data_IF_627911911625
#
_entry.id   IF_627911911625
#
_cell.length_a   1.000
_cell.length_b   1.000
_cell.length_c   1.000
_cell.angle_alpha   90.00
_cell.angle_beta   90.00
_cell.angle_gamma   90.00
#
_symmetry.space_group_name_H-M   'P 1'
#
loop_
_entity.id
_entity.type
_entity.pdbx_description
1 polymer ?
#
# COMPACT_ATOMS: atom_id res chain seq x y z
N UNK A 1 4.22 -27.63 3.44
CA UNK A 1 4.89 -26.64 4.71
C UNK A 1 3.43 -26.21 4.42
N UNK A 2 2.41 -25.21 5.28
CA UNK A 2 1.11 -24.89 4.69
C UNK A 2 1.22 -23.56 5.72
N UNK A 3 0.76 -22.37 5.21
CA UNK A 3 0.35 -21.32 6.26
C UNK A 3 -1.56 -21.34 6.19
N UNK A 4 -1.58 -20.73 7.72
CA UNK A 4 -3.22 -20.97 7.96
C UNK A 4 -3.21 -19.76 8.91
N UNK A 5 -4.88 -19.17 8.69
CA UNK A 5 -5.27 -17.97 9.79
C UNK A 5 -6.00 -19.32 11.12
N UNK A 6 -5.63 -19.57 11.81
CA UNK A 6 -6.68 -19.96 12.98
C UNK A 6 -7.01 -19.08 14.17
N UNK A 7 -8.69 -18.99 14.39
CA UNK A 7 -8.83 -18.66 15.55
C UNK A 7 -8.81 -19.12 16.91
N UNK A 8 -8.32 -18.57 17.72
CA UNK A 8 -8.34 -19.20 19.22
C UNK A 8 -9.27 -18.29 20.41
N UNK A 9 -10.20 -18.58 20.76
CA UNK A 9 -10.99 -17.10 21.88
C UNK A 9 -11.20 -16.23 21.14
N UNK A 10 -11.86 -16.16 20.26
CA UNK A 10 -12.14 -14.88 19.13
C UNK A 10 -10.77 -14.17 18.71
N UNK A 11 -9.20 -14.14 18.83
CA UNK A 11 -7.78 -13.87 18.23
C UNK A 11 -7.55 -14.68 17.29
N UNK A 12 -7.40 -13.84 16.16
CA UNK A 12 -6.84 -14.72 15.23
C UNK A 12 -5.09 -14.59 14.96
N UNK A 13 -4.65 -15.86 14.63
CA UNK A 13 -3.21 -16.23 14.74
C UNK A 13 -3.03 -16.75 13.05
N UNK A 14 -1.93 -16.25 12.80
CA UNK A 14 -1.28 -16.99 11.47
C UNK A 14 -0.14 -17.52 11.85
N UNK A 15 -0.47 -19.05 11.59
CA UNK A 15 0.45 -20.00 11.61
C UNK A 15 1.12 -20.81 10.72
N UNK A 16 2.28 -21.38 11.00
CA UNK A 16 2.93 -21.99 9.56
C UNK A 16 2.90 -23.70 10.28
N UNK A 17 2.47 -24.51 9.62
CA UNK A 17 2.40 -25.30 9.91
C UNK A 17 3.37 -26.61 8.65
N UNK A 18 3.81 -27.79 9.12
CA UNK A 18 4.84 -28.76 8.59
C UNK A 18 4.20 -29.65 7.68
N UNK A 19 4.70 -30.57 7.36
CA UNK A 19 4.34 -31.35 6.54
C UNK A 19 3.12 -32.83 7.18
N UNK A 20 3.66 -32.57 8.10
CA UNK A 20 2.69 -33.57 9.13
C UNK A 20 1.31 -32.79 10.09
N UNK A 21 1.57 -31.52 10.16
CA UNK A 21 0.81 -30.75 10.07
C UNK A 21 1.06 -30.01 11.83
N UNK A 22 2.04 -30.20 12.17
CA UNK A 22 2.59 -29.92 13.60
C UNK A 22 2.78 -28.50 13.25
N UNK A 23 2.78 -27.72 14.36
CA UNK A 23 3.36 -25.82 14.47
C UNK A 23 4.74 -26.25 14.01
N UNK A 24 5.37 -25.33 13.43
CA UNK A 24 6.71 -24.82 13.20
C UNK A 24 6.64 -23.49 14.38
N UNK A 25 7.33 -24.13 15.35
CA UNK A 25 6.95 -23.07 16.96
C UNK A 25 7.68 -21.66 16.81
N UNK A 26 9.14 -21.86 16.10
CA UNK A 26 9.89 -20.71 16.10
C UNK A 26 9.13 -19.34 15.25
N UNK A 27 8.33 -20.01 14.27
CA UNK A 27 7.91 -19.06 13.27
C UNK A 27 6.81 -18.46 14.27
N UNK A 28 5.41 -19.63 14.42
CA UNK A 28 4.57 -19.18 15.54
C UNK A 28 5.12 -18.31 16.46
N UNK A 29 6.43 -18.05 17.16
CA UNK A 29 6.08 -17.53 18.21
C UNK A 29 6.32 -15.72 17.85
N UNK A 30 7.08 -15.71 16.88
CA UNK A 30 7.38 -14.61 16.23
C UNK A 30 5.89 -13.95 15.35
N UNK A 31 5.30 -14.65 14.91
CA UNK A 31 4.28 -14.24 14.32
C UNK A 31 3.29 -13.53 15.16
N UNK A 32 3.37 -14.30 16.58
CA UNK A 32 2.23 -13.89 18.07
C UNK A 32 3.22 -13.08 18.12
N UNK A 33 4.71 -12.74 18.68
CA UNK A 33 5.32 -11.38 19.22
C UNK A 33 4.71 -10.05 18.18
N UNK A 34 4.93 -10.58 16.74
CA UNK A 34 4.33 -9.45 15.73
C UNK A 34 2.95 -8.84 16.16
N UNK A 35 1.87 -9.95 16.60
CA UNK A 35 0.46 -9.36 16.40
C UNK A 35 0.60 -8.77 18.06
N UNK A 36 1.53 -9.31 18.70
CA UNK A 36 1.49 -8.55 20.11
C UNK A 36 1.61 -6.91 20.60
N UNK A 37 2.54 -6.66 19.48
CA UNK A 37 2.71 -5.16 18.77
C UNK A 37 2.09 -4.29 17.42
N UNK A 38 1.52 -5.01 17.24
CA UNK A 38 0.33 -4.21 16.53
C UNK A 38 0.25 -4.45 15.45
N UNK A 39 1.14 -5.14 14.80
CA UNK A 39 1.21 -5.44 13.28
C UNK A 39 0.31 -5.84 12.70
N UNK A 40 -0.12 -5.07 11.52
CA UNK A 40 -1.17 -5.69 10.69
C UNK A 40 -1.25 -7.05 10.17
N UNK A 41 -2.69 -7.53 9.92
CA UNK A 41 -2.86 -8.58 9.68
C UNK A 41 -2.41 -9.01 8.19
N UNK A 42 -2.11 -8.01 7.30
CA UNK A 42 -1.79 -8.71 6.09
C UNK A 42 -0.19 -8.67 6.11
N UNK A 43 0.40 -7.94 6.99
CA UNK A 43 1.87 -7.91 7.30
C UNK A 43 2.17 -9.03 7.91
N UNK A 44 1.30 -9.57 8.69
CA UNK A 44 1.56 -10.93 10.00
C UNK A 44 1.65 -11.97 8.68
N UNK A 45 0.33 -12.36 7.72
CA UNK A 45 0.22 -13.28 6.54
C UNK A 45 1.63 -13.19 5.57
N UNK A 46 2.24 -11.56 5.04
CA UNK A 46 3.47 -11.90 4.77
C UNK A 46 4.35 -12.38 4.82
N UNK A 47 4.50 -12.48 6.55
CA UNK A 47 5.44 -12.76 7.07
C UNK A 47 5.35 -14.36 7.28
N UNK A 48 4.35 -14.88 7.49
CA UNK A 48 3.79 -16.57 7.51
C UNK A 48 4.36 -17.20 6.41
N UNK A 49 3.90 -16.14 4.90
CA UNK A 49 4.11 -17.02 3.63
C UNK A 49 5.47 -16.75 3.51
N UNK A 50 5.99 -15.70 3.88
CA UNK A 50 7.88 -15.54 3.22
C UNK A 50 8.75 -16.72 4.12
N UNK A 51 8.24 -16.69 5.50
CA UNK A 51 8.93 -17.80 6.39
C UNK A 51 9.14 -18.85 6.04
N UNK A 52 7.56 -19.39 5.91
CA UNK A 52 7.10 -21.02 4.76
C UNK A 52 8.57 -21.08 3.32
N UNK A 53 8.56 -19.96 2.74
CA UNK A 53 9.42 -20.39 1.79
C UNK A 53 10.95 -20.56 2.20
N UNK A 54 11.24 -19.58 3.20
CA UNK A 54 12.53 -20.22 3.93
C UNK A 54 12.89 -21.39 4.79
N UNK A 55 11.77 -21.91 5.37
CA UNK A 55 11.89 -23.06 5.66
C UNK A 55 12.02 -24.27 5.02
N UNK A 56 11.19 -24.38 3.83
CA UNK A 56 10.97 -25.00 2.78
C UNK A 56 12.68 -24.80 2.11
N UNK A 57 13.69 -23.73 2.05
CA UNK A 57 14.61 -23.89 1.73
C UNK A 57 15.46 -24.46 2.51
N UNK A 58 15.69 -24.35 3.85
CA UNK A 58 16.41 -24.93 4.98
C UNK A 58 16.02 -26.66 4.73
N UNK A 59 14.89 -26.99 4.82
CA UNK A 59 14.75 -28.08 4.86
C UNK A 59 15.23 -29.17 3.40
N UNK A 60 14.99 -28.44 2.38
CA UNK A 60 16.04 -29.06 1.14
C UNK A 60 17.55 -29.20 1.11
N UNK A 61 18.41 -28.53 2.38
CA UNK A 61 19.29 -28.28 2.54
C UNK A 61 19.69 -28.86 3.68
N UNK A 62 18.56 -29.66 4.14
CA UNK A 62 19.10 -30.40 5.80
C UNK A 62 19.33 -29.94 6.57
N UNK A 63 19.39 -28.34 6.85
CA UNK A 63 19.43 -27.22 7.57
C UNK A 63 18.53 -26.76 8.85
N UNK A 64 18.56 -26.56 9.70
CA UNK A 64 17.66 -26.18 11.11
C UNK A 64 18.42 -24.40 10.78
N UNK A 65 17.15 -23.75 11.10
CA UNK A 65 17.45 -22.06 11.47
C UNK A 65 18.34 -21.65 12.04
N UNK A 66 18.71 -22.43 13.66
CA UNK A 66 18.98 -22.25 14.41
C UNK A 66 21.20 -23.14 14.51
N UNK A 67 20.94 -23.68 13.34
CA UNK A 67 22.20 -24.09 13.22
C UNK A 67 23.41 -22.97 12.81
N UNK A 68 24.49 -23.53 13.70
CA UNK A 68 25.31 -22.64 13.45
C UNK A 68 26.24 -22.23 11.47
N UNK A 69 25.99 -23.58 11.08
CA UNK A 69 26.33 -23.03 9.66
C UNK A 69 25.27 -22.53 8.71
N UNK A 70 24.16 -21.82 9.63
CA UNK A 70 23.55 -20.70 8.49
C UNK A 70 24.29 -19.76 8.40
N UNK A 71 25.04 -19.29 7.02
CA UNK A 71 25.98 -17.76 7.29
C UNK A 71 25.49 -17.19 5.77
N UNK A 72 25.89 -16.31 5.75
CA UNK A 72 25.61 -15.63 4.40
C UNK A 72 25.98 -15.90 3.39
N UNK A 73 26.69 -17.24 3.26
CA UNK A 73 26.55 -18.13 2.13
C UNK A 73 25.36 -18.30 2.13
N UNK A 74 25.19 -19.35 2.88
CA UNK A 74 23.31 -19.51 2.92
C UNK A 74 22.18 -18.80 2.78
N UNK A 75 22.58 -17.78 3.10
CA UNK A 75 21.75 -16.57 2.34
C UNK A 75 21.79 -15.94 1.10
N UNK A 76 23.02 -16.21 0.17
CA UNK A 76 23.16 -16.33 -1.12
C UNK A 76 22.66 -16.82 -1.67
N UNK A 77 22.83 -18.77 -1.50
CA UNK A 77 22.07 -19.94 -1.89
C UNK A 77 20.76 -19.72 -2.04
N UNK A 78 20.37 -18.95 -0.67
CA UNK A 78 18.89 -18.75 -0.85
C UNK A 78 18.20 -17.93 -1.69
N UNK A 79 18.77 -16.45 -1.98
CA UNK A 79 18.50 -16.04 -3.11
C UNK A 79 18.83 -16.54 -4.69
N UNK A 80 19.39 -17.25 -4.77
CA UNK A 80 19.92 -18.22 -5.99
C UNK A 80 18.39 -19.14 -5.93
N UNK A 81 18.40 -19.66 -4.85
CA UNK A 81 16.72 -20.99 -4.90
C UNK A 81 15.61 -19.99 -5.26
N UNK A 82 15.34 -18.87 -4.55
CA UNK A 82 14.71 -17.36 -4.73
C UNK A 82 14.15 -17.49 -6.22
N UNK A 83 15.32 -17.17 -6.93
CA UNK A 83 15.56 -16.87 -8.55
C UNK A 83 15.21 -17.93 -9.19
N UNK A 84 15.71 -19.18 -9.25
CA UNK A 84 15.36 -20.15 -9.41
C UNK A 84 14.28 -21.31 -9.93
N UNK A 85 13.75 -21.19 -8.21
CA UNK A 85 11.95 -21.50 -7.99
C UNK A 85 11.32 -20.87 -8.52
N UNK A 86 11.24 -19.52 -9.41
CA UNK A 86 10.52 -19.27 -10.76
C UNK A 86 10.57 -20.52 -12.20
N UNK A 87 11.78 -21.14 -12.34
CA UNK A 87 11.90 -21.58 -13.44
C UNK A 87 11.87 -23.07 -13.26
N UNK A 88 11.30 -24.19 -12.01
CA UNK A 88 11.06 -25.11 -11.54
C UNK A 88 9.63 -25.15 -11.87
N UNK A 89 8.48 -24.87 -12.78
CA UNK A 89 7.40 -25.27 -12.52
C UNK A 89 6.70 -26.44 -11.49
N UNK A 90 6.45 -25.57 -10.58
CA UNK A 90 5.27 -26.00 -9.30
C UNK A 90 3.87 -25.21 -10.05
N UNK A 91 3.13 -25.94 -10.43
CA UNK A 91 1.37 -25.95 -10.87
C UNK A 91 0.78 -24.90 -10.29
N UNK A 92 0.97 -23.78 -10.87
CA UNK A 92 0.22 -22.00 -10.48
C UNK A 92 0.78 -21.33 -11.15
N UNK A 93 0.40 -21.12 -12.41
CA UNK A 93 0.25 -20.15 -13.43
C UNK A 93 1.06 -18.58 -12.92
N UNK A 94 2.24 -18.81 -12.14
CA UNK A 94 3.44 -17.34 -12.11
C UNK A 94 4.71 -17.64 -13.46
N UNK A 95 4.54 -17.55 -14.33
CA UNK A 95 5.83 -17.82 -15.60
C UNK A 95 6.52 -16.04 -15.46
N UNK A 96 6.92 -16.04 -14.81
CA UNK A 96 7.98 -15.13 -14.38
C UNK A 96 8.75 -15.49 -13.11
N UNK A 97 10.29 -15.20 -13.40
CA UNK A 97 11.49 -14.63 -11.92
C UNK A 97 11.19 -14.02 -10.91
N UNK A 98 10.76 -14.25 -9.82
CA UNK A 98 11.25 -12.97 -8.67
C UNK A 98 11.77 -11.96 -8.81
N UNK A 99 10.66 -10.80 -8.81
CA UNK A 99 11.49 -9.46 -8.95
C UNK A 99 12.42 -9.21 -7.95
N UNK A 100 13.50 -8.59 -8.12
CA UNK A 100 14.50 -7.97 -7.10
C UNK A 100 13.83 -7.64 -5.72
N UNK A 101 12.81 -6.96 -5.58
CA UNK A 101 12.12 -6.46 -4.95
C UNK A 101 11.60 -7.50 -3.96
N UNK A 102 10.68 -8.05 -4.68
CA UNK A 102 10.24 -9.24 -4.19
C UNK A 102 11.23 -10.11 -3.25
N UNK A 103 12.10 -10.71 -3.63
CA UNK A 103 13.17 -11.51 -3.17
C UNK A 103 13.69 -10.33 -1.67
N UNK A 104 14.11 -9.01 -2.28
CA UNK A 104 14.27 -7.97 -1.07
C UNK A 104 13.48 -8.23 0.33
N UNK A 105 12.06 -8.42 0.01
CA UNK A 105 10.85 -8.36 0.63
C UNK A 105 10.92 -9.84 1.59
N UNK A 106 11.15 -10.62 1.16
CA UNK A 106 11.02 -11.91 1.60
C UNK A 106 12.60 -12.31 2.62
N UNK A 107 13.13 -11.78 2.19
CA UNK A 107 14.86 -10.94 3.19
C UNK A 107 14.57 -10.48 4.07
N UNK A 108 14.00 -9.18 3.87
CA UNK A 108 13.48 -8.57 4.68
C UNK A 108 12.65 -9.46 6.07
N UNK A 109 11.55 -10.06 6.13
CA UNK A 109 10.98 -11.11 6.61
C UNK A 109 11.47 -11.90 7.40
N UNK A 110 12.55 -12.58 6.57
CA UNK A 110 13.79 -14.16 7.30
C UNK A 110 14.96 -12.84 8.19
N UNK A 111 15.42 -11.78 8.15
CA UNK A 111 16.22 -10.96 8.75
C UNK A 111 15.30 -10.38 10.19
N UNK A 112 13.99 -10.17 10.08
CA UNK A 112 13.19 -9.67 11.33
C UNK A 112 12.90 -10.72 12.28
N UNK A 113 12.61 -12.33 11.40
CA UNK A 113 12.60 -13.19 12.28
C UNK A 113 13.79 -13.66 13.00
N UNK A 114 14.91 -14.03 12.35
CA UNK A 114 16.63 -13.73 13.21
C UNK A 114 16.88 -12.89 14.14
N UNK A 115 16.29 -11.50 13.59
CA UNK A 115 16.47 -10.18 14.87
C UNK A 115 15.77 -10.95 15.96
N UNK A 116 14.67 -11.15 15.93
CA UNK A 116 13.46 -11.50 17.10
C UNK A 116 14.18 -12.75 17.75
N UNK A 117 15.24 -13.76 16.42
CA UNK A 117 15.12 -14.96 17.60
C UNK A 117 16.50 -14.65 17.89
N UNK A 118 17.71 -13.59 17.89
CA UNK A 118 18.86 -13.18 18.42
C UNK A 118 18.48 -12.12 19.63
N UNK A 119 17.31 -11.33 19.53
CA UNK A 119 17.08 -11.19 20.61
C UNK A 119 16.63 -11.58 21.90
N UNK A 120 15.95 -13.14 21.51
CA UNK A 120 15.41 -13.62 22.60
C UNK A 120 16.15 -14.47 23.14
N UNK A 121 17.40 -14.65 22.83
CA UNK A 121 18.41 -15.55 22.88
C UNK A 121 18.76 -17.10 22.70
N UNK A 122 18.01 -17.12 22.11
CA UNK A 122 17.66 -18.45 21.06
C UNK A 122 18.90 -18.68 19.87
N UNK A 123 19.44 -17.64 19.17
CA UNK A 123 19.70 -18.01 18.02
C UNK A 123 21.13 -16.84 18.10
N UNK A 124 22.13 -17.60 17.98
CA UNK A 124 23.67 -16.54 18.27
C UNK A 124 24.24 -16.25 16.55
N UNK A 125 23.37 -15.94 15.72
CA UNK A 125 23.41 -15.88 14.56
C UNK A 125 24.49 -14.12 14.14
N UNK A 126 25.61 -14.50 13.06
CA UNK A 126 26.29 -13.39 12.28
C UNK A 126 25.47 -12.59 11.65
N UNK A 127 25.35 -10.96 12.20
CA UNK A 127 24.45 -10.32 11.44
C UNK A 127 24.69 -9.82 9.93
N UNK A 128 23.57 -10.41 9.03
CA UNK A 128 23.81 -10.15 7.99
C UNK A 128 23.78 -8.68 7.56
N UNK A 129 23.96 -7.71 8.29
CA UNK A 129 23.88 -6.46 8.47
C UNK A 129 25.51 -5.65 8.13
N UNK A 130 25.75 -4.80 7.56
CA UNK A 130 27.41 -4.07 7.71
C UNK A 130 26.59 -2.90 8.60
N UNK A 131 27.34 -2.63 9.52
CA UNK A 131 27.34 -0.81 9.73
C UNK A 131 27.92 -0.42 9.03
N UNK A 132 26.98 0.88 8.23
CA UNK A 132 27.58 1.85 7.31
C UNK A 132 27.44 3.43 8.22
N UNK A 133 28.69 3.72 8.55
CA UNK A 133 28.68 5.04 8.92
C UNK A 133 28.06 5.66 7.52
N UNK A 134 26.99 6.35 8.03
CA UNK A 134 26.87 7.39 6.67
C UNK A 134 27.67 8.49 6.70
N UNK A 135 28.88 8.65 5.93
CA UNK A 135 29.79 9.92 5.82
C UNK A 135 29.32 10.61 4.32
N UNK A 136 27.99 11.84 5.14
CA UNK A 136 27.07 12.48 4.43
C UNK A 136 28.47 12.93 2.99
N UNK A 137 28.27 13.19 1.94
CA UNK A 137 28.56 13.44 0.57
C UNK A 137 28.46 15.24 1.46
N UNK A 138 29.79 15.82 1.59
CA UNK A 138 30.33 17.35 0.79
C UNK A 138 29.26 18.49 0.88
N UNK A 139 28.45 19.01 1.93
CA UNK A 139 27.89 19.63 2.27
C UNK A 139 28.24 19.59 3.34
N UNK A 140 29.31 20.76 3.94
CA UNK A 140 30.03 20.80 5.15
C UNK A 140 29.18 22.23 5.54
N UNK A 141 27.84 22.39 5.98
CA UNK A 141 27.15 23.52 6.43
C UNK A 141 27.30 23.47 7.78
N UNK A 142 27.22 24.87 7.92
CA UNK A 142 27.64 25.18 9.48
C UNK A 142 27.45 24.88 11.05
N UNK A 143 26.49 23.34 10.62
CA UNK A 143 25.72 23.10 12.19
C UNK A 143 26.39 21.34 12.02
N UNK A 144 27.79 21.20 11.82
CA UNK A 144 28.14 19.69 11.62
C UNK A 144 27.77 19.14 13.04
N UNK A 145 28.02 20.05 14.28
CA UNK A 145 28.07 19.51 15.71
C UNK A 145 26.76 19.11 16.11
N UNK A 146 25.68 19.01 15.37
CA UNK A 146 24.48 18.76 15.68
C UNK A 146 23.89 17.38 15.43
N UNK A 147 24.15 16.89 14.28
CA UNK A 147 24.25 15.31 13.83
C UNK A 147 25.16 14.66 14.29
N UNK A 148 24.59 13.57 14.93
CA UNK A 148 24.89 12.42 15.75
C UNK A 148 25.24 11.09 14.26
N UNK A 149 26.56 10.99 14.52
CA UNK A 149 26.60 10.07 13.31
C UNK A 149 25.65 8.90 12.97
N UNK A 150 24.68 8.73 11.75
CA UNK A 150 23.71 7.94 12.41
C UNK A 150 24.11 6.74 11.48
N UNK A 151 24.05 5.91 12.55
CA UNK A 151 24.62 4.36 11.65
C UNK A 151 23.73 3.81 11.33
N UNK A 152 23.87 3.35 10.01
CA UNK A 152 22.94 2.37 9.14
C UNK A 152 23.11 1.37 8.81
N UNK A 153 21.88 0.80 9.23
CA UNK A 153 22.48 -1.04 9.24
C UNK A 153 22.51 -1.08 7.45
N UNK A 154 23.27 -1.98 7.13
CA UNK A 154 23.04 -2.10 5.49
C UNK A 154 22.98 -3.87 5.33
N UNK A 155 22.32 -4.17 4.42
CA UNK A 155 21.98 -5.58 4.56
C UNK A 155 22.96 -6.05 3.30
N UNK A 156 23.85 -6.89 3.49
CA UNK A 156 24.71 -7.37 2.69
C UNK A 156 24.08 -7.93 1.85
N UNK A 157 23.27 -8.73 1.46
CA UNK A 157 22.41 -9.50 0.45
C UNK A 157 21.36 -9.32 -0.06
N UNK A 158 21.32 -7.57 0.05
CA UNK A 158 20.07 -6.68 -0.61
C UNK A 158 20.28 -7.04 -1.91
N UNK A 159 19.42 -7.21 -3.17
CA UNK A 159 19.75 -7.26 -4.53
C UNK A 159 19.27 -5.46 -4.72
N UNK A 160 20.20 -5.13 -5.78
CA UNK A 160 19.63 -3.63 -6.86
C UNK A 160 18.37 -3.70 -6.83
N UNK A 161 17.53 -2.66 -6.99
CA UNK A 161 16.23 -2.97 -7.61
C UNK A 161 16.27 -1.73 -8.49
N UNK A 162 15.16 -2.20 -9.45
CA UNK A 162 14.92 -1.30 -10.67
C UNK A 162 14.17 -0.59 -10.28
N UNK A 163 13.84 0.75 -10.26
CA UNK A 163 13.21 1.46 -10.22
C UNK A 163 12.10 1.97 -11.27
N UNK A 164 11.05 0.63 -11.53
CA UNK A 164 10.25 1.55 -13.48
C UNK A 164 9.89 2.58 -12.30
N UNK A 165 9.70 3.27 -13.86
CA UNK A 165 8.87 4.48 -13.73
C UNK A 165 7.31 4.55 -13.90
N UNK A 166 6.94 5.26 -12.74
CA UNK A 166 5.55 5.49 -12.75
C UNK A 166 4.70 5.60 -13.83
N UNK A 167 3.71 4.63 -13.87
CA UNK A 167 2.90 4.36 -15.11
C UNK A 167 1.94 6.19 -14.77
N UNK A 168 1.79 6.80 -15.90
CA UNK A 168 1.03 7.84 -15.54
C UNK A 168 -0.52 7.66 -16.75
N UNK A 169 -1.71 7.71 -16.03
CA UNK A 169 -2.68 7.33 -16.99
C UNK A 169 -2.96 8.72 -17.56
N UNK A 170 -3.17 8.77 -18.84
CA UNK A 170 -3.91 9.83 -19.65
C UNK A 170 -5.15 10.35 -19.36
N UNK A 171 -5.50 11.39 -19.37
CA UNK A 171 -6.54 11.61 -19.02
C UNK A 171 -7.72 11.08 -19.98
N UNK A 172 -7.70 11.14 -21.39
CA UNK A 172 -8.33 10.18 -22.35
C UNK A 172 -8.28 8.90 -22.13
N UNK A 173 -7.12 8.20 -21.30
CA UNK A 173 -7.21 6.89 -21.56
C UNK A 173 -8.08 6.49 -19.86
N UNK A 174 -8.50 7.37 -19.07
CA UNK A 174 -9.11 7.48 -17.75
C UNK A 174 -10.89 7.23 -18.17
N UNK A 175 -10.80 8.87 -19.12
CA UNK A 175 -12.16 9.09 -19.46
C UNK A 175 -12.99 7.93 -20.41
N UNK A 176 -11.94 7.35 -21.09
CA UNK A 176 -12.65 5.75 -21.80
C UNK A 176 -12.84 4.92 -20.81
N UNK A 177 -11.70 4.24 -19.82
CA UNK A 177 -11.90 3.82 -19.09
C UNK A 177 -13.52 3.88 -18.32
N UNK A 178 -13.56 5.29 -17.84
CA UNK A 178 -14.85 5.24 -16.78
C UNK A 178 -16.02 5.26 -17.43
N UNK A 179 -16.07 5.72 -18.78
CA UNK A 179 -16.78 5.29 -19.71
C UNK A 179 -17.74 3.79 -20.24
N UNK A 180 -16.32 3.15 -19.91
CA UNK A 180 -17.02 1.65 -20.22
C UNK A 180 -17.44 1.18 -18.93
N UNK A 181 -17.57 1.49 -17.78
CA UNK A 181 -18.01 1.27 -16.43
C UNK A 181 -19.61 1.20 -16.61
N UNK A 182 -20.35 0.33 -16.22
CA UNK A 182 -21.88 0.52 -16.28
C UNK A 182 -22.65 1.24 -15.39
N UNK A 183 -21.93 1.26 -13.84
CA UNK A 183 -22.74 1.69 -13.17
C UNK A 183 -22.05 3.14 -12.43
N UNK A 184 -22.84 3.69 -11.85
CA UNK A 184 -22.43 4.90 -11.10
C UNK A 184 -21.70 5.35 -9.99
N UNK A 185 -21.55 3.91 -9.24
CA UNK A 185 -20.96 4.07 -8.26
C UNK A 185 -19.97 3.10 -8.62
N UNK A 186 -19.09 2.91 -9.63
CA UNK A 186 -18.08 2.42 -10.11
C UNK A 186 -17.54 3.13 -10.69
N UNK A 187 -18.28 4.09 -11.71
CA UNK A 187 -17.29 5.78 -12.04
C UNK A 187 -16.93 6.17 -11.13
N UNK A 188 -18.09 6.99 -10.09
CA UNK A 188 -17.39 7.49 -9.25
C UNK A 188 -16.44 7.29 -7.85
N UNK A 189 -16.61 5.76 -7.86
CA UNK A 189 -15.27 4.92 -7.05
C UNK A 189 -13.65 5.39 -8.06
N UNK A 190 -13.58 5.78 -9.46
CA UNK A 190 -12.65 5.59 -10.18
C UNK A 190 -12.32 7.23 -10.18
N UNK A 191 -13.17 8.10 -10.09
CA UNK A 191 -13.15 9.63 -9.67
C UNK A 191 -12.51 9.90 -8.54
N UNK A 192 -12.99 9.37 -7.63
CA UNK A 192 -12.27 9.40 -6.33
C UNK A 192 -10.87 9.27 -6.09
N UNK A 193 -10.27 8.13 -6.96
CA UNK A 193 -9.24 7.87 -6.77
C UNK A 193 -8.34 8.64 -7.70
N UNK A 194 -8.78 8.95 -8.96
CA UNK A 194 -8.02 10.16 -9.83
C UNK A 194 -8.27 11.25 -9.28
N UNK A 195 -8.69 12.08 -8.80
CA UNK A 195 -9.10 13.40 -8.35
C UNK A 195 -8.49 13.69 -6.99
N UNK A 196 -8.10 12.61 -6.18
CA UNK A 196 -8.13 13.30 -4.51
C UNK A 196 -6.68 12.54 -4.61
N UNK A 197 -6.20 11.35 -5.44
CA UNK A 197 -4.83 10.39 -5.44
C UNK A 197 -5.25 9.74 -4.19
N UNK A 198 -6.72 9.39 -3.54
CA UNK A 198 -6.53 8.42 -2.49
C UNK A 198 -6.07 6.58 -2.78
N UNK A 199 -5.69 6.61 -1.76
CA UNK A 199 -5.63 4.63 -1.65
C UNK A 199 -7.02 4.22 -1.78
N UNK A 200 -7.14 3.10 -2.90
CA UNK A 200 -8.04 2.52 -2.74
C UNK A 200 -8.81 2.00 -1.38
N UNK A 201 -8.42 1.67 -0.62
CA UNK A 201 -8.55 1.17 0.12
C UNK A 201 -9.41 2.31 1.70
N UNK A 202 -8.27 3.51 1.30
CA UNK A 202 -9.04 4.82 1.32
C UNK A 202 -10.58 5.73 0.88
N UNK A 203 -10.63 5.24 -0.37
CA UNK A 203 -11.63 5.33 -0.83
C UNK A 203 -13.06 4.34 -0.76
N UNK A 204 -12.55 3.10 -0.30
CA UNK A 204 -13.48 2.13 0.24
C UNK A 204 -13.90 2.25 1.50
N UNK A 205 -13.00 2.58 2.06
CA UNK A 205 -13.59 3.61 3.63
C UNK A 205 -14.48 4.30 4.12
N UNK A 206 -14.46 5.46 2.93
CA UNK A 206 -15.18 6.65 2.83
C UNK A 206 -16.79 6.63 3.15
N UNK A 207 -17.18 6.81 4.28
CA UNK A 207 -18.26 6.89 5.13
C UNK A 207 -19.00 7.79 4.89
N UNK A 208 -20.35 7.42 4.27
CA UNK A 208 -21.84 8.76 4.10
C UNK A 208 -21.93 9.60 5.10
N UNK A 209 -21.41 9.53 6.04
CA UNK A 209 -21.08 10.59 7.30
C UNK A 209 -19.98 11.95 7.12
N UNK A 210 -19.00 11.14 6.80
CA UNK A 210 -17.76 12.15 5.92
C UNK A 210 -17.74 13.17 4.75
N UNK A 211 -18.72 12.85 3.84
CA UNK A 211 -19.25 13.77 2.79
C UNK A 211 -19.35 15.23 3.46
N UNK A 212 -18.94 16.21 2.79
CA UNK A 212 -19.32 17.66 3.64
C UNK A 212 -20.60 17.70 3.26
N UNK A 213 -21.25 18.94 3.21
CA UNK A 213 -22.54 19.10 2.33
C UNK A 213 -21.90 20.62 1.20
N UNK A 214 -21.99 19.59 -0.06
CA UNK A 214 -21.83 20.86 -1.14
C UNK A 214 -22.40 22.22 -1.41
N UNK A 215 -21.84 23.04 -1.48
CA UNK A 215 -21.90 24.09 -1.77
C UNK A 215 -21.19 25.24 -3.18
N UNK A 216 -21.61 26.50 -3.17
CA UNK A 216 -21.56 26.77 -4.44
C UNK A 216 -19.86 28.12 -4.25
N UNK A 217 -19.40 28.39 -2.90
CA UNK A 217 -18.85 29.44 -2.64
C UNK A 217 -17.33 28.53 -2.75
N UNK A 218 -17.28 27.25 -2.77
CA UNK A 218 -15.53 26.58 -2.58
C UNK A 218 -15.72 25.81 -3.46
N UNK A 219 -14.32 26.16 -4.90
CA UNK A 219 -14.10 24.67 -5.92
C UNK A 219 -13.73 23.56 -5.06
N UNK A 220 -13.04 23.42 -4.08
CA UNK A 220 -12.41 22.67 -3.07
C UNK A 220 -12.66 21.91 -1.50
N UNK A 221 -13.60 20.71 -1.57
CA UNK A 221 -14.19 19.82 -0.37
C UNK A 221 -13.15 19.01 0.49
N UNK A 222 -13.48 18.82 1.41
CA UNK A 222 -12.66 18.20 2.68
C UNK A 222 -13.50 17.25 2.94
N UNK A 223 -12.81 15.67 2.66
CA UNK A 223 -13.30 14.49 3.11
C UNK A 223 -12.36 14.07 4.17
N UNK A 224 -13.05 14.53 5.68
CA UNK A 224 -12.28 14.44 6.99
C UNK A 224 -11.82 12.87 7.75
N UNK A 225 -10.81 12.96 8.32
CA UNK A 225 -10.52 11.98 9.05
C UNK A 225 -10.69 10.37 8.44
N UNK A 226 -10.04 10.36 7.29
CA UNK A 226 -10.13 9.33 6.43
C UNK A 226 -8.96 8.42 7.23
N UNK A 227 -9.54 6.93 7.02
CA UNK A 227 -8.57 5.82 7.74
C UNK A 227 -7.94 5.40 6.44
N UNK A 228 -6.45 5.35 7.17
CA UNK A 228 -5.07 5.66 6.14
C UNK A 228 -3.95 4.58 6.86
N UNK A 229 -3.54 3.28 7.07
CA UNK A 229 -2.48 2.40 7.34
C UNK A 229 -2.51 3.18 8.72
N UNK A 230 -3.42 2.88 9.62
CA UNK A 230 -3.49 2.73 10.94
C UNK A 230 -3.38 4.48 11.47
N UNK A 231 -3.30 5.68 10.63
CA UNK A 231 -3.72 6.94 10.78
C UNK A 231 -4.76 7.41 10.29
N UNK A 232 -4.91 8.26 10.44
CA UNK A 232 -6.22 9.27 9.54
C UNK A 232 -5.87 10.58 9.19
N UNK A 233 -6.41 10.93 7.80
CA UNK A 233 -5.98 11.74 7.11
C UNK A 233 -6.82 12.54 6.40
N UNK A 234 -7.08 13.79 5.77
CA UNK A 234 -7.94 14.30 5.19
C UNK A 234 -7.85 14.11 3.89
N UNK A 235 -8.71 13.85 2.77
CA UNK A 235 -8.54 13.80 1.27
C UNK A 235 -9.11 15.20 1.11
N UNK A 236 -8.64 15.58 -0.42
CA UNK A 236 -9.20 17.38 -0.97
C UNK A 236 -9.70 16.70 -2.09
N UNK A 237 -11.16 17.31 -2.53
CA UNK A 237 -11.54 16.75 -3.54
C UNK A 237 -12.29 17.92 -4.27
N UNK A 238 -12.59 18.18 -5.55
CA UNK A 238 -13.02 18.97 -6.30
C UNK A 238 -14.73 19.24 -5.90
N UNK A 239 -15.14 20.09 -5.69
CA UNK A 239 -16.53 20.11 -5.08
C UNK A 239 -17.42 19.76 -6.15
N UNK A 240 -17.45 19.99 -7.70
CA UNK A 240 -18.24 18.92 -8.04
C UNK A 240 -18.11 17.41 -8.11
N UNK A 241 -17.34 16.83 -8.07
CA UNK A 241 -17.11 15.11 -6.86
C UNK A 241 -17.86 14.71 -5.88
N UNK A 242 -17.64 16.19 -4.97
CA UNK A 242 -18.53 16.27 -3.83
C UNK A 242 -19.82 16.16 -3.78
N UNK A 243 -20.31 16.97 -5.09
CA UNK A 243 -21.96 17.12 -5.29
C UNK A 243 -22.59 15.84 -6.16
N UNK A 244 -21.34 15.62 -6.80
CA UNK A 244 -22.01 14.11 -7.34
C UNK A 244 -21.80 12.78 -6.32
N UNK A 245 -21.11 12.98 -5.45
CA UNK A 245 -20.94 11.72 -4.33
C UNK A 245 -21.78 12.14 -3.42
N UNK A 246 -22.54 13.09 -2.95
CA UNK A 246 -23.32 13.74 -1.81
C UNK A 246 -24.57 13.49 -2.68
N UNK A 247 -24.81 13.90 -3.85
CA UNK A 247 -26.40 13.38 -4.95
C UNK A 247 -26.47 11.88 -4.52
N UNK A 248 -25.47 11.18 -5.05
CA UNK A 248 -25.68 9.33 -5.12
C UNK A 248 -25.55 8.60 -3.83
N UNK A 249 -25.65 9.45 -2.56
CA UNK A 249 -25.57 9.05 -1.52
C UNK A 249 -27.32 9.23 -1.01
N UNK A 250 -27.42 10.31 -1.69
CA UNK A 250 -28.87 10.75 -1.06
C UNK A 250 -30.36 10.53 -1.80
N UNK A 251 -29.61 9.78 -3.35
CA UNK A 251 -31.06 9.79 -4.26
C UNK A 251 -31.89 8.75 -3.30
N UNK A 252 -33.29 9.10 -3.98
CA UNK A 252 -34.16 8.57 -3.31
C UNK A 252 -34.85 6.91 -3.26
N UNK A 253 -33.91 6.44 -4.51
CA UNK A 253 -34.26 5.53 -4.57
C UNK A 253 -32.60 4.40 -3.91
N UNK A 254 -31.97 4.89 -3.29
CA UNK A 254 -31.18 4.19 -2.58
C UNK A 254 -31.82 3.64 -1.92
N UNK A 255 -32.17 2.39 -1.88
CA UNK A 255 -32.75 1.80 -1.39
C UNK A 255 -32.54 0.70 0.34
N UNK A 256 -31.10 1.91 0.67
CA UNK A 256 -30.90 1.54 1.95
C UNK A 256 -30.40 3.10 2.54
N UNK A 257 -31.37 3.79 3.16
CA UNK A 257 -31.12 5.30 3.85
C UNK A 257 -30.40 5.42 5.12
N UNK A 258 -29.82 4.20 5.70
CA UNK A 258 -28.76 4.33 6.63
C UNK A 258 -27.73 3.08 6.36
N UNK A 259 -27.44 3.50 5.13
CA UNK A 259 -25.69 2.80 4.34
C UNK A 259 -24.70 3.47 5.32
N UNK A 260 -23.62 3.13 5.46
CA UNK A 260 -22.87 3.51 6.92
C UNK A 260 -21.65 4.00 5.43
N UNK A 261 -21.21 3.17 4.43
CA UNK A 261 -20.36 3.59 3.37
C UNK A 261 -20.71 4.03 2.36
N UNK A 262 -19.96 5.05 1.74
CA UNK A 262 -20.50 5.25 0.26
C UNK A 262 -20.57 4.36 -1.04
N UNK A 263 -19.37 3.12 -0.92
CA UNK A 263 -19.19 2.06 -1.62
C UNK A 263 -19.68 0.88 -1.17
N UNK A 264 -21.38 0.56 -1.49
CA UNK A 264 -21.37 -0.84 -1.22
C UNK A 264 -21.58 -1.62 -2.25
N UNK A 265 -21.29 -2.73 -2.34
CA UNK A 265 -22.14 -4.10 -2.80
C UNK A 265 -23.70 -3.70 -3.22
N UNK A 266 -24.09 -3.69 -4.56
CA UNK A 266 -25.21 -3.35 -5.17
C UNK A 266 -26.23 -4.85 -5.29
N UNK A 267 -25.63 -6.27 -5.62
CA UNK A 267 -25.79 -7.23 -6.06
C UNK A 267 -25.36 -8.41 -5.23
N UNK A 268 -25.92 -9.11 -5.37
CA UNK A 268 -25.70 -10.46 -4.52
C UNK A 268 -26.16 -10.84 -2.97
N UNK A 269 -25.97 -11.73 -1.84
CA UNK A 269 -25.96 -11.89 -0.77
C UNK A 269 -25.17 -10.86 0.06
N UNK A 270 -24.49 -9.96 -0.81
CA UNK A 270 -23.38 -8.78 0.17
C UNK A 270 -24.28 -7.48 -0.33
N UNK A 271 -25.15 -7.13 -0.72
CA UNK A 271 -25.80 -6.04 -0.77
C UNK A 271 -25.84 -5.19 0.45
N UNK A 272 -25.75 -3.56 -0.12
CA UNK A 272 -25.90 -2.99 1.10
C UNK A 272 -24.22 -3.21 2.53
N UNK A 273 -22.82 -4.09 2.28
CA UNK A 273 -21.87 -4.33 2.66
C UNK A 273 -20.95 -3.21 2.02
N UNK A 274 -19.77 -2.95 2.90
CA UNK A 274 -18.83 -2.09 1.73
C UNK A 274 -18.01 -2.98 0.74
N UNK A 275 -17.84 -2.11 0.00
CA UNK A 275 -17.60 -2.73 -1.28
C UNK A 275 -16.10 -3.23 -0.92
N UNK A 276 -15.65 -4.56 -1.57
CA UNK A 276 -14.21 -5.32 -1.09
C UNK A 276 -13.61 -4.60 -2.42
N UNK A 277 -11.94 -4.86 -1.61
CA UNK A 277 -10.99 -4.58 -2.53
C UNK A 277 -10.72 -5.97 -3.35
N UNK A 278 -11.30 -6.53 -3.50
CA UNK A 278 -11.14 -8.02 -4.94
C UNK A 278 -12.27 -7.38 -5.50
N UNK A 279 -13.52 -7.35 -5.15
CA UNK A 279 -14.73 -6.72 -6.18
C UNK A 279 -14.40 -5.35 -6.81
N UNK A 280 -13.69 -4.39 -6.31
CA UNK A 280 -13.15 -3.14 -6.71
C UNK A 280 -12.09 -3.41 -7.91
N UNK A 281 -11.08 -4.56 -7.96
CA UNK A 281 -10.11 -5.13 -8.86
C UNK A 281 -10.51 -6.02 -9.84
N UNK A 282 -11.75 -6.80 -9.41
CA UNK A 282 -12.32 -7.65 -10.51
C UNK A 282 -12.66 -6.86 -11.81
N UNK A 283 -13.72 -5.41 -11.07
CA UNK A 283 -14.12 -4.84 -11.91
C UNK A 283 -13.23 -4.26 -13.04
N UNK A 284 -12.21 -3.47 -12.24
CA UNK A 284 -10.76 -2.88 -13.12
C UNK A 284 -10.10 -3.71 -14.17
N UNK A 285 -10.27 -5.01 -13.66
CA UNK A 285 -9.70 -5.98 -14.44
C UNK A 285 -10.42 -6.23 -15.67
N UNK A 286 -11.50 -6.57 -15.44
CA UNK A 286 -12.64 -6.83 -16.62
C UNK A 286 -13.14 -5.80 -17.36
N UNK A 287 -12.93 -4.60 -17.16
CA UNK A 287 -13.16 -3.00 -17.81
C UNK A 287 -12.32 -2.93 -18.86
N UNK A 288 -10.28 -3.04 -18.05
CA UNK A 288 -9.49 -2.85 -18.87
C UNK A 288 -9.09 -4.19 -19.60
N UNK A 289 -9.71 -4.98 -19.48
CA UNK A 289 -9.66 -6.82 -20.42
C UNK A 289 -10.28 -6.41 -21.73
N UNK A 290 -11.30 -5.51 -21.42
CA UNK A 290 -12.03 -5.39 -22.73
C UNK A 290 -11.61 -4.01 -23.82
N UNK A 291 -11.04 -3.36 -22.86
CA UNK A 291 -10.74 -2.16 -23.40
C UNK A 291 -9.18 -2.30 -23.98
N UNK A 292 -8.27 -3.25 -24.10
CA UNK A 292 -6.97 -3.34 -23.96
C UNK A 292 -6.06 -2.49 -23.17
N UNK A 293 -6.01 -2.38 -22.27
CA UNK A 293 -5.87 -1.36 -21.21
C UNK A 293 -4.88 -1.95 -20.02
N UNK A 294 -3.66 -1.21 -19.47
CA UNK A 294 -3.44 -1.81 -18.18
C UNK A 294 -2.95 -0.54 -17.66
N UNK A 295 -3.15 -0.50 -16.02
CA UNK A 295 -2.99 0.12 -15.24
C UNK A 295 -3.49 -0.57 -13.68
N UNK A 296 -2.80 0.19 -12.59
CA UNK A 296 -2.75 -0.39 -11.15
C UNK A 296 -3.77 0.39 -10.24
N UNK A 297 -4.37 0.58 -9.31
CA UNK A 297 -5.53 1.72 -8.67
C UNK A 297 -4.21 2.65 -7.90
N UNK A 298 -2.71 1.96 -7.94
CA UNK A 298 -1.44 3.15 -7.78
C UNK A 298 -0.89 3.89 -8.86
N UNK A 299 -1.50 4.05 -10.14
CA UNK A 299 -0.90 4.49 -11.27
C UNK A 299 -1.67 5.55 -11.06
N UNK A 300 -3.50 5.83 -10.63
CA UNK A 300 -4.13 6.84 -11.02
C UNK A 300 -3.70 7.92 -9.64
N UNK A 301 -2.97 7.38 -9.17
CA UNK A 301 -2.54 8.16 -7.30
C UNK A 301 -1.39 8.75 -7.75
N UNK A 302 -0.29 7.62 -8.35
CA UNK A 302 0.71 8.66 -9.12
C UNK A 302 1.03 9.91 -10.00
N UNK A 303 -0.49 9.35 -11.03
CA UNK A 303 -1.17 10.44 -12.15
C UNK A 303 -1.18 11.59 -11.41
N UNK A 304 -2.09 11.90 -10.17
CA UNK A 304 -2.83 12.86 -9.45
C UNK A 304 -1.65 14.07 -9.01
N UNK A 305 -0.45 12.96 -8.08
CA UNK A 305 0.99 13.02 -7.46
C UNK A 305 1.50 14.09 -8.77
N UNK A 306 1.91 13.32 -10.02
CA UNK A 306 2.48 14.23 -10.82
C UNK A 306 1.90 15.04 -11.61
N UNK A 307 0.53 15.36 -11.53
CA UNK A 307 -0.24 15.95 -12.60
C UNK A 307 -0.39 17.65 -10.98
N UNK A 308 -0.38 17.28 -10.08
CA UNK A 308 0.24 18.66 -8.98
C UNK A 308 1.13 19.62 -9.12
N UNK A 309 2.30 18.11 -9.26
CA UNK A 309 4.10 18.92 -9.33
C UNK A 309 3.97 19.56 -11.08
N UNK A 310 3.33 19.09 -11.68
CA UNK A 310 3.38 19.46 -12.98
C UNK A 310 2.90 20.85 -13.37
N UNK A 311 1.69 20.97 -12.77
CA UNK A 311 0.75 22.70 -12.55
C UNK A 311 2.02 23.61 -11.27
N UNK A 312 3.12 23.15 -10.99
CA UNK A 312 4.11 23.84 -9.94
C UNK A 312 3.27 24.04 -8.37
N UNK A 313 2.29 23.29 -8.06
CA UNK A 313 2.24 22.78 -6.60
C UNK A 313 2.77 22.54 -5.52
N UNK A 314 3.15 23.30 -4.86
CA UNK A 314 4.19 23.37 -3.83
C UNK A 314 4.83 21.89 -3.09
N UNK A 315 5.47 21.34 -3.44
CA UNK A 315 6.20 20.32 -2.90
C UNK A 315 5.86 19.59 -1.62
N UNK A 316 5.47 20.41 -0.37
CA UNK A 316 5.11 20.34 0.73
C UNK A 316 3.77 19.81 0.73
N UNK A 317 3.09 20.93 -0.15
CA UNK A 317 1.22 20.69 -0.12
C UNK A 317 1.24 19.31 -0.69
N UNK A 318 1.73 18.89 -1.78
CA UNK A 318 1.62 17.49 -2.51
C UNK A 318 2.04 16.99 -1.78
N UNK A 319 3.21 16.72 -0.88
CA UNK A 319 3.17 16.01 0.51
C UNK A 319 2.11 15.28 1.39
N UNK A 320 1.70 16.93 2.03
CA UNK A 320 0.77 16.70 2.87
C UNK A 320 -0.72 16.30 2.29
N UNK A 321 -1.04 16.57 1.17
CA UNK A 321 -2.34 16.22 0.21
C UNK A 321 -2.44 14.53 -0.08
N UNK A 322 -0.63 13.99 -0.21
CA UNK A 322 -0.56 12.25 -0.84
C UNK A 322 -0.66 11.85 0.92
N UNK A 323 -0.18 12.66 1.90
CA UNK A 323 -0.18 11.68 3.13
C UNK A 323 1.11 10.43 3.21
N UNK A 324 1.80 11.21 2.88
CA UNK A 324 3.52 10.79 2.66
C UNK A 324 3.65 10.70 3.80
N UNK A 325 3.86 9.33 4.33
CA UNK A 325 4.59 9.28 6.31
C UNK A 325 6.33 9.22 6.47
N UNK A 326 6.85 9.70 4.77
CA UNK A 326 8.47 9.24 4.84
C UNK A 326 8.82 10.71 3.83
N UNK A 327 8.93 11.84 4.98
CA UNK A 327 9.90 13.19 4.57
C UNK A 327 10.95 13.50 5.44
N UNK A 328 11.99 13.10 5.72
CA UNK A 328 12.76 13.51 6.68
C UNK A 328 13.38 14.58 6.73
N UNK A 329 12.99 15.45 5.72
CA UNK A 329 13.25 16.59 5.92
C UNK A 329 12.59 18.42 6.01
N UNK A 330 11.24 18.05 6.43
CA UNK A 330 10.67 19.38 6.82
C UNK A 330 9.83 19.51 8.08
N UNK A 331 10.57 19.33 9.07
CA UNK A 331 10.06 19.66 10.46
C UNK A 331 9.77 20.81 10.47
N UNK A 332 9.60 21.40 9.19
CA UNK A 332 9.86 23.00 9.54
C UNK A 332 8.11 23.11 8.64
N UNK A 333 7.66 22.13 8.09
CA UNK A 333 6.17 22.18 7.47
C UNK A 333 5.00 21.39 8.16
N UNK A 334 5.29 21.85 9.25
CA UNK A 334 4.22 20.03 10.00
C UNK A 334 2.97 20.83 10.29
N UNK A 335 2.60 22.14 10.02
CA UNK A 335 0.91 22.59 9.74
C UNK A 335 0.70 23.59 8.92
N UNK A 336 0.42 23.38 7.32
CA UNK A 336 0.30 23.62 6.46
C UNK A 336 -1.56 23.90 7.43
N UNK A 337 -2.10 25.10 7.22
CA UNK A 337 -3.17 25.04 7.17
C UNK A 337 -3.90 24.71 6.55
N UNK A 338 -5.16 24.22 6.52
CA UNK A 338 -6.28 23.26 5.64
C UNK A 338 -6.92 25.07 4.11
N UNK A 339 -7.18 26.07 4.88
CA UNK A 339 -6.96 27.44 4.08
C UNK A 339 -5.87 27.47 2.85
N UNK A 340 -4.95 27.26 3.62
CA UNK A 340 -3.57 26.85 2.07
C UNK A 340 -3.41 25.77 1.29
N UNK A 341 -3.62 24.82 1.51
CA UNK A 341 -3.95 23.63 0.90
C UNK A 341 -5.23 23.94 -0.22
N UNK A 342 -5.85 24.47 0.18
CA UNK A 342 -7.50 24.98 -0.15
C UNK A 342 -7.08 25.80 -1.84
N UNK A 343 -6.51 26.97 -0.99
CA UNK A 343 -6.18 28.18 -2.12
C UNK A 343 -5.35 27.44 -3.13
N UNK A 344 -4.36 26.78 -2.77
CA UNK A 344 -3.27 25.99 -4.38
C UNK A 344 -4.16 25.00 -4.77
N UNK A 345 -5.35 24.07 -4.12
CA UNK A 345 -5.92 23.27 -4.88
C UNK A 345 -6.79 23.77 -6.00
N UNK A 346 -7.80 24.83 -5.29
CA UNK A 346 -8.18 25.93 -6.43
C UNK A 346 -7.62 26.23 -7.19
N UNK A 347 -6.54 26.66 -7.47
CA UNK A 347 -5.68 26.99 -8.85
C UNK A 347 -5.63 26.41 -9.86
N UNK A 348 -5.15 25.20 -9.12
CA UNK A 348 -5.13 23.72 -9.73
C UNK A 348 -6.47 23.12 -10.30
N UNK A 349 -7.42 22.92 -9.94
CA UNK A 349 -8.68 22.48 -10.29
C UNK A 349 -9.48 23.65 -11.37
N UNK A 350 -8.82 24.94 -10.77
CA UNK A 350 -9.21 26.23 -11.64
C UNK A 350 -8.97 26.25 -13.48
N UNK A 351 -7.30 25.29 -13.64
CA UNK A 351 -7.04 25.56 -15.04
C UNK A 351 -7.89 24.30 -15.54
N UNK A 352 -7.93 23.26 -14.86
CA UNK A 352 -8.92 21.97 -15.54
C UNK A 352 -10.07 22.26 -15.39
N UNK A 353 -10.89 23.25 -15.31
CA UNK A 353 -12.25 23.57 -15.73
C UNK A 353 -12.19 23.83 -17.55
N UNK A 354 -10.88 23.93 -17.84
CA UNK A 354 -11.36 24.21 -19.55
C UNK A 354 -11.58 22.57 -20.40
N UNK A 355 -11.92 21.47 -19.31
CA UNK A 355 -11.53 20.61 -20.30
C UNK A 355 -13.10 20.15 -19.78
N UNK A 356 -13.95 20.47 -18.46
CA UNK A 356 -14.72 19.56 -18.10
C UNK A 356 -16.61 19.90 -18.04
N UNK A 357 -16.71 19.94 -19.48
CA UNK A 357 -17.73 19.59 -20.24
C UNK A 357 -18.26 18.54 -20.29
N UNK A 358 -17.63 17.78 -19.37
CA UNK A 358 -18.14 15.84 -19.63
C UNK A 358 -19.25 15.62 -18.62
N UNK A 359 -20.11 15.64 -18.95
CA UNK A 359 -21.16 15.11 -18.27
C UNK A 359 -20.68 13.99 -17.40
N UNK A 360 -20.90 14.02 -16.08
CA UNK A 360 -20.65 12.74 -15.06
C UNK A 360 -21.39 11.31 -15.13
N UNK A 361 -22.56 12.16 -15.31
CA UNK A 361 -24.39 11.52 -16.05
C UNK A 361 -24.28 10.21 -17.10
#
# INVERSE_FOLDING_TARGET
>A
MQVQKVNKNGTAYWVLLDDDMHLVDPVCEFLDFQRKIDRADNTLRAYALDLKIYWEFLAKKCLRFDDASVSIDTMADFVDDLRQGARAGELLHVTGSRTNRSINRILSSVHSFYRYEQMSGRCQHPSFYETVSDTAPLYQGYLIHTHAKKQTKKSMVKLKESQPQARIVTEEEFLRFVAALSGRRDRLLFYVLYYTGARIQEALDLETGMLPVPDDDHTVGVLRQIRSKGKRRDLYAPMFLIRELYAFVHEPDAADKKRKYVFVAEKSNYAGRQLTYHAAYDMMRRTQECLGMEFHFHDLRHTFCTGLIEQGVDTAIVQQVMGHAHLYTTKRYVHLSDRYVMAHLTDYWEQWKGGMDHDIC
#
